data_IF_536351200284
#
_entry.id   IF_536351200284
#
_cell.length_a   1.000
_cell.length_b   1.000
_cell.length_c   1.000
_cell.angle_alpha   90.00
_cell.angle_beta   90.00
_cell.angle_gamma   90.00
#
_symmetry.space_group_name_H-M   'P 1'
#
loop_
_entity.id
_entity.type
_entity.pdbx_description
1 polymer ?
#
# COMPACT_ATOMS: atom_id res chain seq x y z
N UNK A 1 -1.69 -4.63 21.59
CA UNK A 1 -2.90 -4.53 20.65
C UNK A 1 -3.13 -3.03 20.57
N UNK A 2 -3.38 -2.93 19.20
CA UNK A 2 -3.22 -1.03 18.56
C UNK A 2 -4.66 -0.64 19.10
N UNK A 3 -4.36 0.19 19.59
CA UNK A 3 -5.90 1.43 19.77
C UNK A 3 -6.67 2.41 19.72
N UNK A 4 -5.60 2.96 18.30
CA UNK A 4 -5.78 3.47 18.00
C UNK A 4 -6.78 3.76 15.84
N UNK A 5 -8.21 3.18 16.08
CA UNK A 5 -8.82 2.81 15.20
C UNK A 5 -10.26 3.04 14.90
N UNK A 6 -10.89 2.97 13.67
CA UNK A 6 -12.23 3.12 13.56
C UNK A 6 -12.72 1.81 13.95
N UNK A 7 -13.93 1.94 14.79
CA UNK A 7 -14.48 0.97 15.49
C UNK A 7 -15.80 0.34 14.42
N UNK A 8 -16.15 -0.12 14.03
CA UNK A 8 -17.25 -1.03 13.39
C UNK A 8 -17.84 -2.01 14.53
N UNK A 9 -19.27 -2.06 14.47
CA UNK A 9 -19.67 -3.35 15.80
C UNK A 9 -20.53 -4.42 14.73
N UNK A 10 -20.70 -5.24 15.09
CA UNK A 10 -20.97 -6.22 13.97
C UNK A 10 -21.66 -7.51 14.95
N UNK A 11 -22.62 -7.13 16.14
CA UNK A 11 -22.95 -8.02 16.72
C UNK A 11 -21.84 -8.83 17.96
N UNK A 12 -21.44 -10.28 17.51
CA UNK A 12 -20.21 -10.80 18.15
C UNK A 12 -18.67 -10.05 17.76
N UNK A 13 -18.63 -10.00 16.83
CA UNK A 13 -17.42 -9.35 16.07
C UNK A 13 -17.60 -8.01 16.63
N UNK A 14 -16.52 -7.02 16.21
CA UNK A 14 -16.54 -5.84 15.60
C UNK A 14 -15.23 -5.48 14.75
N UNK A 15 -15.45 -4.44 13.74
CA UNK A 15 -13.84 -4.35 12.76
C UNK A 15 -13.12 -3.35 13.00
N UNK A 16 -12.29 -3.32 13.41
CA UNK A 16 -11.15 -2.28 13.49
C UNK A 16 -10.31 -1.87 12.23
N UNK A 17 -10.76 -0.45 12.01
CA UNK A 17 -10.10 -0.07 10.65
C UNK A 17 -8.93 1.36 11.21
N UNK A 18 -7.92 0.93 10.21
CA UNK A 18 -6.52 2.12 10.05
C UNK A 18 -5.95 1.78 8.89
N UNK A 19 -5.24 3.22 9.18
CA UNK A 19 -4.15 3.41 8.09
C UNK A 19 -2.87 2.71 8.54
N UNK A 20 -1.61 1.84 8.21
CA UNK A 20 -0.62 1.39 8.33
C UNK A 20 0.78 1.73 7.24
N UNK A 21 1.71 2.13 7.55
CA UNK A 21 2.85 2.22 6.57
C UNK A 21 3.80 0.89 7.45
N UNK A 22 4.33 -0.04 6.72
CA UNK A 22 5.13 -1.63 7.08
C UNK A 22 5.57 -1.02 7.39
N UNK A 23 6.73 -0.02 6.98
CA UNK A 23 8.40 0.54 6.98
C UNK A 23 8.08 1.75 7.74
N UNK A 24 8.49 2.43 8.82
CA UNK A 24 8.73 3.72 9.73
C UNK A 24 9.24 4.43 8.38
N UNK A 25 10.36 3.92 7.14
CA UNK A 25 11.22 4.41 6.51
C UNK A 25 11.15 4.09 5.21
N UNK A 26 9.58 5.46 4.72
CA UNK A 26 9.16 5.68 3.55
C UNK A 26 10.18 5.66 2.27
N UNK A 27 11.37 5.63 2.61
CA UNK A 27 12.01 6.04 1.31
C UNK A 27 13.00 5.09 1.10
N UNK A 28 12.88 3.49 1.74
CA UNK A 28 12.91 2.36 1.46
C UNK A 28 11.77 1.47 0.77
N UNK A 29 10.86 2.27 0.19
CA UNK A 29 10.23 1.75 -0.63
C UNK A 29 8.94 1.22 0.55
N UNK A 30 8.68 1.46 1.93
CA UNK A 30 7.99 1.14 2.58
C UNK A 30 6.20 0.97 1.85
N UNK A 31 5.92 0.11 2.30
CA UNK A 31 4.78 -0.60 1.35
C UNK A 31 3.10 0.31 2.88
N UNK A 32 2.25 0.64 2.37
CA UNK A 32 1.30 1.01 3.28
C UNK A 32 0.14 0.69 2.03
N UNK A 33 -0.76 0.85 3.59
CA UNK A 33 -2.20 0.62 3.26
C UNK A 33 -3.24 0.35 4.56
N UNK A 34 -4.63 0.28 3.98
CA UNK A 34 -5.64 -0.15 5.04
C UNK A 34 -5.11 -1.47 5.90
N UNK A 35 -5.62 -1.34 7.00
CA UNK A 35 -6.05 -2.82 8.05
C UNK A 35 -7.43 -3.01 8.12
N UNK A 36 -7.72 -4.05 7.86
CA UNK A 36 -9.23 -3.98 8.47
C UNK A 36 -8.91 -5.52 9.20
N UNK A 37 -9.13 -5.60 10.73
CA UNK A 37 -8.99 -6.34 11.26
C UNK A 37 -10.26 -6.59 12.20
N UNK A 38 -10.90 -8.29 11.99
CA UNK A 38 -11.95 -8.39 12.86
C UNK A 38 -11.57 -9.25 14.05
N UNK A 39 -12.13 -8.72 15.46
CA UNK A 39 -11.95 -8.80 16.93
C UNK A 39 -12.98 -9.30 17.08
N UNK A 40 -13.05 -10.16 18.29
CA UNK A 40 -13.96 -10.65 19.54
C UNK A 40 -14.77 -9.22 19.97
N UNK A 41 -16.17 -9.54 19.79
CA UNK A 41 -16.59 -8.29 21.18
C UNK A 41 -16.45 -8.71 22.15
N UNK A 42 -16.19 -9.96 22.82
CA UNK A 42 -16.22 -10.09 24.54
C UNK A 42 -15.08 -9.35 24.72
N UNK A 43 -15.50 -8.69 26.11
CA UNK A 43 -14.57 -7.25 26.83
C UNK A 43 -13.92 -8.14 27.82
N UNK A 44 -13.70 -9.83 28.21
CA UNK A 44 -13.29 -10.63 28.73
C UNK A 44 -12.18 -10.78 28.57
N UNK A 45 -12.23 -11.39 26.40
CA UNK A 45 -11.54 -12.29 25.89
C UNK A 45 -11.79 -11.46 24.69
N UNK A 46 -10.83 -10.27 24.36
CA UNK A 46 -10.69 -9.44 22.78
C UNK A 46 -10.09 -10.64 22.29
N UNK A 47 -10.12 -11.32 21.30
CA UNK A 47 -9.34 -11.42 20.25
C UNK A 47 -9.00 -11.25 18.79
N UNK A 48 -7.88 -11.26 18.11
CA UNK A 48 -7.56 -10.97 16.99
C UNK A 48 -8.03 -12.05 16.01
N UNK A 49 -9.17 -12.48 15.05
CA UNK A 49 -9.46 -13.36 14.46
C UNK A 49 -9.24 -13.14 13.06
N UNK A 50 -9.16 -12.31 12.14
CA UNK A 50 -8.51 -12.19 11.14
C UNK A 50 -8.08 -10.84 11.02
N UNK A 51 -7.11 -10.91 10.04
CA UNK A 51 -6.35 -9.01 9.56
C UNK A 51 -6.01 -9.66 8.04
N UNK A 52 -7.10 -8.44 7.30
CA UNK A 52 -6.37 -8.30 6.28
C UNK A 52 -5.58 -6.48 6.11
N UNK A 53 -4.28 -7.02 5.18
CA UNK A 53 -3.14 -6.04 5.30
C UNK A 53 -3.88 -5.36 3.42
N UNK A 54 -4.55 -4.48 3.56
CA UNK A 54 -4.78 -3.75 1.99
C UNK A 54 -3.57 -3.10 1.54
N UNK A 55 -2.37 -3.52 1.37
CA UNK A 55 -1.36 -3.06 1.31
C UNK A 55 -1.39 -2.94 -0.28
N UNK A 56 -0.37 -1.84 -1.17
CA UNK A 56 -0.21 -1.54 -2.02
C UNK A 56 0.67 -2.86 -3.16
N UNK A 57 1.81 -3.37 -2.32
CA UNK A 57 2.71 -4.20 -3.02
C UNK A 57 2.43 -5.59 -2.65
N UNK A 58 1.97 -5.74 -1.42
CA UNK A 58 2.28 -6.79 -0.78
C UNK A 58 1.04 -7.57 -0.22
N UNK A 59 -0.46 -7.07 -0.51
CA UNK A 59 -1.53 -7.41 0.42
C UNK A 59 -1.73 -8.59 0.84
N UNK A 60 -2.23 -8.96 1.98
CA UNK A 60 -2.07 -10.14 2.52
C UNK A 60 -3.52 -10.15 3.44
N UNK A 61 -3.81 -11.20 3.99
CA UNK A 61 -4.63 -11.74 5.03
C UNK A 61 -4.35 -12.53 6.21
N UNK A 62 -4.44 -12.23 7.01
CA UNK A 62 -4.18 -13.51 8.33
C UNK A 62 -5.37 -13.86 9.55
N UNK A 63 -5.25 -15.54 9.33
CA UNK A 63 -5.62 -15.93 10.22
C UNK A 63 -4.93 -16.29 11.66
N UNK A 64 -5.81 -15.81 12.81
CA UNK A 64 -5.71 -15.90 14.08
C UNK A 64 -4.09 -15.21 14.38
N UNK A 65 -4.46 -13.80 14.37
CA UNK A 65 -2.93 -13.21 14.12
C UNK A 65 -1.67 -13.11 15.02
N UNK A 66 -2.44 -13.31 16.56
CA UNK A 66 -2.13 -13.04 17.56
C UNK A 66 -1.41 -14.78 18.18
N UNK A 67 -2.12 -15.31 17.12
CA UNK A 67 -1.34 -17.34 17.56
C UNK A 67 -1.25 -17.72 16.96
N UNK A 68 -1.79 -18.75 16.03
CA UNK A 68 -1.04 -19.14 14.85
C UNK A 68 -0.37 -18.82 13.53
N UNK A 69 -1.03 -17.24 13.66
CA UNK A 69 -0.54 -16.42 12.90
C UNK A 69 -0.03 -17.03 10.78
N UNK A 70 -1.23 -17.82 10.51
CA UNK A 70 -1.07 -18.16 9.31
C UNK A 70 -1.08 -17.23 8.32
N UNK A 71 -0.60 -16.80 7.37
CA UNK A 71 -0.45 -15.69 6.84
C UNK A 71 -1.00 -16.18 4.81
N UNK A 72 -1.46 -15.77 4.54
CA UNK A 72 -1.76 -15.71 3.03
C UNK A 72 -2.04 -14.56 1.98
N UNK A 73 -1.79 -14.22 0.98
CA UNK A 73 -1.57 -13.43 0.00
C UNK A 73 -3.20 -13.11 -0.67
N UNK A 74 -3.31 -12.00 -1.03
CA UNK A 74 -3.91 -11.29 -2.05
C UNK A 74 -3.28 -10.84 -3.48
N UNK A 75 -3.83 -11.79 -4.75
CA UNK A 75 -3.06 -11.29 -5.77
C UNK A 75 -4.05 -10.23 -6.62
N UNK A 76 -3.54 -9.17 -6.29
CA UNK A 76 -3.75 -7.75 -6.73
C UNK A 76 -4.33 -7.68 -8.60
N UNK A 77 -3.71 -8.95 -9.32
CA UNK A 77 -3.69 -9.05 -10.24
C UNK A 77 -5.39 -10.03 -10.64
N UNK A 78 -5.38 -11.40 -10.02
CA UNK A 78 -6.38 -12.12 -10.77
C UNK A 78 -7.36 -11.48 -8.99
N UNK A 79 -7.35 -11.04 -8.48
CA UNK A 79 -8.39 -10.62 -7.57
C UNK A 79 -8.93 -9.12 -7.41
N UNK A 80 -7.84 -8.46 -7.93
CA UNK A 80 -8.04 -6.64 -8.27
C UNK A 80 -7.91 -6.28 -6.77
N UNK A 81 -8.75 -5.32 -6.75
CA UNK A 81 -8.32 -4.23 -5.08
C UNK A 81 -8.70 -4.78 -4.04
N UNK A 82 -7.11 -4.54 -3.07
CA UNK A 82 -7.48 -5.26 -1.95
C UNK A 82 -8.32 -5.36 -0.94
N UNK A 83 -8.59 -4.04 -1.07
CA UNK A 83 -10.00 -3.69 0.13
C UNK A 83 -11.14 -4.33 -0.71
N UNK A 84 -11.60 -3.70 -1.64
CA UNK A 84 -12.98 -4.77 -2.55
C UNK A 84 -12.91 -6.39 -2.35
N UNK A 85 -11.91 -6.67 -2.22
CA UNK A 85 -11.72 -8.08 -2.45
C UNK A 85 -11.69 -8.56 -0.61
N UNK A 86 -11.19 -7.88 0.16
CA UNK A 86 -11.33 -8.15 1.47
C UNK A 86 -12.74 -8.13 1.72
N UNK A 87 -13.61 -6.98 1.41
CA UNK A 87 -15.01 -6.59 1.50
C UNK A 87 -15.80 -7.40 1.46
N UNK A 88 -15.57 -8.12 0.01
CA UNK A 88 -16.40 -9.52 -0.87
C UNK A 88 -16.11 -10.65 0.66
N UNK A 89 -14.80 -11.06 0.65
CA UNK A 89 -14.61 -12.29 1.80
C UNK A 89 -15.44 -11.78 2.39
N UNK A 90 -15.37 -10.67 4.00
CA UNK A 90 -16.20 -10.40 4.93
C UNK A 90 -17.89 -10.50 4.90
N UNK A 91 -18.31 -10.32 3.56
CA UNK A 91 -19.98 -10.50 3.23
C UNK A 91 -20.21 -11.83 3.09
N UNK A 92 -19.35 -12.38 2.54
CA UNK A 92 -19.82 -14.08 1.55
C UNK A 92 -19.09 -15.22 2.37
N UNK A 93 -18.11 -14.87 3.46
CA UNK A 93 -17.16 -16.05 4.21
C UNK A 93 -17.23 -15.96 5.08
N UNK A 94 -17.42 -14.80 5.70
CA UNK A 94 -17.10 -14.24 7.60
C UNK A 94 -16.88 -15.49 8.02
N UNK A 95 -18.06 -16.41 8.82
CA UNK A 95 -18.02 -17.55 9.20
C UNK A 95 -17.15 -18.45 8.97
N UNK A 96 -16.80 -19.04 7.62
CA UNK A 96 -16.33 -19.83 7.00
C UNK A 96 -14.59 -19.82 7.47
N UNK A 97 -14.72 -18.71 7.65
CA UNK A 97 -12.90 -17.83 7.85
C UNK A 97 -12.76 -17.79 9.32
N UNK A 98 -13.49 -17.28 10.37
CA UNK A 98 -13.41 -17.41 11.51
C UNK A 98 -13.58 -18.90 11.99
N UNK A 99 -14.19 -19.83 11.86
CA UNK A 99 -14.11 -21.27 11.63
C UNK A 99 -12.40 -21.80 11.51
N UNK A 100 -12.22 -21.29 10.17
CA UNK A 100 -10.35 -21.87 9.62
C UNK A 100 -9.55 -20.71 11.01
N UNK A 101 -9.90 -19.77 11.18
CA UNK A 101 -9.37 -19.29 12.43
C UNK A 101 -8.99 -19.64 13.35
N UNK A 102 -9.99 -20.67 14.04
CA UNK A 102 -9.86 -21.85 15.02
C UNK A 102 -10.94 -21.13 16.37
N UNK A 103 -11.83 -20.26 15.62
CA UNK A 103 -12.53 -19.81 16.52
C UNK A 103 -14.14 -20.46 16.29
N UNK A 104 -14.57 -21.93 15.96
CA UNK A 104 -15.66 -22.56 16.07
C UNK A 104 -17.36 -22.25 16.59
N UNK A 105 -16.57 -22.13 18.12
CA UNK A 105 -17.95 -21.51 18.90
C UNK A 105 -18.47 -19.85 17.85
N UNK A 106 -17.45 -19.26 17.98
CA UNK A 106 -18.07 -17.91 17.80
C UNK A 106 -18.69 -17.81 15.77
N UNK A 107 -18.28 -18.78 15.09
CA UNK A 107 -18.53 -18.76 13.90
C UNK A 107 -19.98 -18.89 13.75
N UNK A 108 -20.45 -20.41 15.14
CA UNK A 108 -21.75 -20.57 14.77
C UNK A 108 -22.55 -19.68 15.82
N UNK A 109 -22.21 -18.57 16.21
CA UNK A 109 -22.88 -17.78 17.04
C UNK A 109 -22.95 -16.41 16.59
N UNK A 110 -22.33 -16.13 15.25
CA UNK A 110 -22.55 -14.82 14.29
C UNK A 110 -23.62 -13.97 13.86
N UNK A 111 -23.72 -13.29 14.55
CA UNK A 111 -24.91 -12.72 13.81
C UNK A 111 -25.11 -12.38 12.45
N UNK A 112 -25.01 -12.74 11.19
CA UNK A 112 -25.36 -12.46 10.21
C UNK A 112 -25.88 -11.17 9.26
N UNK A 113 -26.59 -10.72 10.25
CA UNK A 113 -27.73 -9.65 9.55
C UNK A 113 -26.98 -8.32 10.51
N UNK A 114 -26.25 -8.07 11.47
CA UNK A 114 -25.46 -7.10 12.17
C UNK A 114 -24.03 -7.08 11.10
N UNK A 115 -23.68 -8.19 10.98
CA UNK A 115 -22.32 -8.30 9.93
C UNK A 115 -22.88 -7.59 8.42
N UNK A 116 -23.89 -7.90 7.84
CA UNK A 116 -24.32 -7.73 6.72
C UNK A 116 -24.82 -6.11 6.79
N UNK A 117 -25.01 -5.57 7.97
CA UNK A 117 -25.65 -3.85 8.08
C UNK A 117 -24.29 -3.50 8.40
N UNK A 118 -23.23 -4.21 8.89
CA UNK A 118 -22.01 -3.08 9.16
C UNK A 118 -21.08 -3.09 8.12
N UNK A 119 -21.24 -3.39 6.79
CA UNK A 119 -20.05 -4.15 5.90
C UNK A 119 -20.25 -2.60 5.19
N UNK A 120 -21.25 -1.85 4.62
CA UNK A 120 -21.19 -0.66 3.84
C UNK A 120 -20.36 0.33 4.84
N UNK A 121 -20.45 0.61 6.13
CA UNK A 121 -19.78 1.57 6.97
C UNK A 121 -18.13 0.90 6.84
N UNK A 122 -17.99 -0.45 7.16
CA UNK A 122 -16.27 -0.92 7.24
C UNK A 122 -15.71 -0.61 5.51
N UNK A 123 -16.63 -0.61 4.18
CA UNK A 123 -16.00 -0.62 3.16
C UNK A 123 -15.84 1.24 2.92
N UNK A 124 -16.70 1.65 3.67
CA UNK A 124 -16.69 3.19 3.27
C UNK A 124 -15.30 4.00 4.31
N UNK A 125 -15.00 3.26 5.23
CA UNK A 125 -14.37 3.97 6.30
C UNK A 125 -12.52 3.56 5.99
N UNK A 126 -12.79 2.06 5.23
CA UNK A 126 -11.60 1.80 4.59
C UNK A 126 -10.94 2.37 3.37
N UNK A 127 -12.01 2.62 2.47
CA UNK A 127 -11.97 3.55 1.02
C UNK A 127 -11.21 5.01 1.96
N UNK A 128 -12.35 5.65 2.68
CA UNK A 128 -11.76 7.07 3.15
C UNK A 128 -10.30 7.15 3.65
N UNK A 129 -9.83 6.17 4.86
CA UNK A 129 -8.81 6.08 5.43
C UNK A 129 -7.76 5.43 4.06
N UNK A 130 -8.03 4.97 3.09
CA UNK A 130 -6.83 4.56 2.00
C UNK A 130 -6.65 6.09 1.51
N UNK A 131 -7.62 6.70 1.17
CA UNK A 131 -7.60 7.95 0.21
C UNK A 131 -7.26 9.19 0.97
N UNK A 132 -7.20 9.44 2.35
CA UNK A 132 -7.25 10.37 3.66
C UNK A 132 -5.63 10.15 3.98
N UNK A 133 -5.20 8.89 3.83
CA UNK A 133 -3.99 8.96 4.95
C UNK A 133 -2.66 8.25 4.39
N UNK A 134 -2.81 8.43 2.97
CA UNK A 134 -1.83 7.81 1.94
C UNK A 134 -0.39 8.87 1.92
N UNK A 135 0.44 8.36 2.47
CA UNK A 135 1.73 9.28 2.51
C UNK A 135 2.21 9.15 1.50
N UNK A 136 2.68 10.71 0.49
CA UNK A 136 3.60 10.80 -0.60
C UNK A 136 4.98 10.30 -0.03
N UNK A 137 5.82 9.81 -0.27
CA UNK A 137 7.28 10.02 -0.79
C UNK A 137 7.64 11.77 -0.73
N UNK A 138 8.67 11.98 0.44
CA UNK A 138 9.24 13.20 0.17
C UNK A 138 10.42 12.50 -0.35
N UNK A 139 10.76 13.87 -1.46
CA UNK A 139 12.16 13.32 -2.08
C UNK A 139 12.73 14.76 -2.14
N UNK A 140 13.84 14.81 -1.77
CA UNK A 140 14.50 15.67 -2.39
C UNK A 140 16.00 15.35 -2.75
N UNK A 141 16.03 14.52 -3.61
CA UNK A 141 17.05 13.57 -4.99
C UNK A 141 17.77 15.02 -6.01
N UNK A 142 18.60 14.62 -5.91
CA UNK A 142 19.56 15.06 -6.84
C UNK A 142 20.58 15.92 -6.77
N UNK A 143 21.65 16.11 -6.63
CA UNK A 143 23.28 16.82 -6.50
C UNK A 143 22.63 18.07 -7.65
N UNK A 144 22.06 18.20 -8.26
CA UNK A 144 21.79 19.32 -9.02
C UNK A 144 20.06 19.28 -9.89
N UNK A 145 19.80 20.61 -9.22
CA UNK A 145 17.83 20.71 -9.76
C UNK A 145 17.65 21.64 -10.49
N UNK A 146 16.77 21.67 -11.86
CA UNK A 146 16.46 22.04 -12.89
C UNK A 146 14.91 22.53 -12.68
N UNK A 147 14.96 23.61 -12.60
CA UNK A 147 13.62 23.68 -12.89
C UNK A 147 12.54 23.77 -14.20
N UNK A 148 11.23 23.33 -14.26
CA UNK A 148 11.11 23.17 -15.69
C UNK A 148 9.31 23.32 -15.57
N UNK A 149 8.95 24.72 -14.81
CA UNK A 149 7.57 25.17 -14.45
C UNK A 149 7.19 24.43 -13.18
N UNK A 150 5.72 23.51 -13.59
CA UNK A 150 5.59 23.13 -12.68
C UNK A 150 6.03 21.43 -12.15
N UNK A 151 7.30 21.38 -12.50
CA UNK A 151 8.15 20.33 -12.19
C UNK A 151 9.43 20.81 -12.13
N UNK A 152 10.35 19.47 -11.55
CA UNK A 152 11.71 20.22 -11.28
C UNK A 152 12.30 18.85 -11.87
N UNK A 153 13.65 18.84 -12.38
CA UNK A 153 14.77 17.37 -12.48
C UNK A 153 15.70 17.56 -11.26
N UNK A 154 15.50 16.50 -10.66
CA UNK A 154 16.65 16.20 -10.09
C UNK A 154 17.78 14.81 -10.58
N UNK A 155 18.95 15.56 -10.64
CA UNK A 155 20.16 14.63 -11.21
C UNK A 155 20.92 14.08 -10.14
N UNK A 156 21.21 12.36 -10.33
CA UNK A 156 22.17 12.31 -9.15
C UNK A 156 22.77 11.22 -9.38
N UNK A 157 24.19 11.25 -9.62
CA UNK A 157 25.25 9.76 -9.59
C UNK A 157 24.95 8.84 -8.23
N UNK A 158 24.70 7.79 -9.04
CA UNK A 158 24.67 6.84 -7.98
C UNK A 158 25.29 5.85 -7.67
N UNK A 159 25.53 5.24 -6.84
CA UNK A 159 26.25 3.80 -6.67
C UNK A 159 25.60 2.61 -6.00
N UNK A 160 25.50 1.45 -6.63
CA UNK A 160 24.59 0.59 -5.77
C UNK A 160 25.19 -0.91 -5.93
N UNK A 161 26.34 -0.65 -4.97
CA UNK A 161 26.61 -2.42 -4.83
C UNK A 161 27.73 -1.92 -6.35
N UNK A 162 27.75 -3.18 -7.07
CA UNK A 162 28.37 -2.88 -8.41
C UNK A 162 27.74 -2.27 -9.76
N UNK A 163 26.40 -2.09 -9.16
CA UNK A 163 25.52 -1.53 -10.16
C UNK A 163 25.68 0.60 -9.77
N UNK A 164 25.56 1.08 -10.83
CA UNK A 164 25.41 2.40 -10.54
C UNK A 164 25.22 3.40 -11.88
N UNK A 165 24.80 4.57 -11.93
CA UNK A 165 24.57 5.17 -13.07
C UNK A 165 23.89 6.72 -12.61
N UNK A 166 23.56 7.34 -13.64
CA UNK A 166 22.70 8.83 -13.57
C UNK A 166 21.07 7.82 -13.35
N UNK A 167 20.97 8.80 -12.02
CA UNK A 167 19.37 8.86 -11.80
C UNK A 167 18.60 10.06 -12.13
N UNK A 168 17.88 10.33 -12.95
CA UNK A 168 16.47 11.71 -13.07
C UNK A 168 15.62 11.23 -12.58
N UNK A 169 15.16 12.15 -11.70
CA UNK A 169 14.11 12.57 -11.18
C UNK A 169 13.06 13.55 -11.58
N UNK A 170 11.76 13.05 -11.66
CA UNK A 170 10.94 14.24 -12.07
C UNK A 170 9.89 14.35 -10.78
N UNK A 171 10.47 15.71 -10.25
CA UNK A 171 9.37 16.21 -9.07
C UNK A 171 8.85 17.47 -9.47
N UNK A 172 7.21 17.29 -8.55
CA UNK A 172 6.42 18.24 -8.13
C UNK A 172 5.78 18.27 -6.94
N UNK A 173 5.34 19.34 -6.82
CA UNK A 173 4.69 19.93 -5.32
C UNK A 173 3.35 20.10 -5.56
N UNK A 174 2.82 19.59 -6.87
CA UNK A 174 1.37 19.88 -7.26
C UNK A 174 0.11 18.37 -7.36
N UNK A 175 1.32 17.22 -6.46
CA UNK A 175 0.73 16.13 -6.33
C UNK A 175 0.22 15.70 -4.93
N UNK A 176 -1.21 16.94 -5.15
CA UNK A 176 -2.01 16.33 -3.77
C UNK A 176 -3.41 16.41 -3.98
N UNK A 177 -4.27 15.24 -3.96
CA UNK A 177 -5.73 15.75 -3.40
C UNK A 177 -5.85 16.34 -2.35
N UNK A 178 -6.53 17.58 -2.22
CA UNK A 178 -6.94 18.56 -1.57
C UNK A 178 -7.13 18.46 0.21
N UNK A 179 -6.53 16.93 0.89
CA UNK A 179 -6.71 17.19 2.36
C UNK A 179 -5.65 17.15 3.12
N UNK A 180 -4.59 17.28 2.54
CA UNK A 180 -3.19 17.08 3.53
C UNK A 180 -2.29 18.30 2.58
N UNK A 181 -1.71 19.25 3.78
CA UNK A 181 -0.64 20.21 3.19
C UNK A 181 0.20 19.87 2.71
N UNK A 182 0.95 19.13 1.70
CA UNK A 182 1.88 18.73 0.75
C UNK A 182 2.51 19.94 0.78
N UNK A 183 3.23 20.57 1.49
CA UNK A 183 4.42 21.53 0.93
C UNK A 183 5.75 20.93 0.66
N UNK A 184 6.20 19.31 0.05
CA UNK A 184 6.91 18.55 -0.07
C UNK A 184 6.54 17.86 -1.31
N UNK A 185 7.74 17.95 -1.58
CA UNK A 185 8.07 17.76 -3.29
C UNK A 185 7.98 16.12 -3.34
N UNK A 186 7.29 15.98 -4.74
CA UNK A 186 6.84 14.18 -4.68
C UNK A 186 7.47 13.90 -5.92
N UNK A 187 8.37 12.60 -5.87
CA UNK A 187 8.63 11.98 -7.16
C UNK A 187 7.59 11.47 -7.86
N UNK A 188 7.02 11.88 -8.97
CA UNK A 188 6.10 11.30 -10.22
C UNK A 188 6.80 10.30 -10.72
N UNK A 189 7.94 10.43 -11.46
CA UNK A 189 9.16 9.63 -12.43
C UNK A 189 9.81 9.55 -12.07
N UNK A 190 10.96 8.39 -12.04
CA UNK A 190 12.26 8.40 -11.88
C UNK A 190 12.94 7.33 -13.25
N UNK A 191 13.98 7.62 -13.43
CA UNK A 191 14.69 6.49 -14.79
C UNK A 191 15.89 6.71 -13.88
N UNK A 192 16.38 5.28 -13.75
CA UNK A 192 17.75 4.69 -12.92
C UNK A 192 18.26 4.29 -14.71
N UNK A 193 19.31 5.14 -14.87
CA UNK A 193 20.52 4.90 -15.95
C UNK A 193 20.77 3.99 -15.72
N UNK A 194 21.21 2.58 -14.65
CA UNK A 194 22.51 2.53 -14.69
C UNK A 194 22.83 0.97 -15.66
N UNK A 195 24.12 0.51 -14.97
CA UNK A 195 24.58 -0.10 -16.23
C UNK A 195 24.05 -1.70 -16.13
N UNK A 196 23.99 -1.90 -14.84
CA UNK A 196 23.52 -3.59 -15.13
C UNK A 196 22.37 -3.51 -15.16
N UNK A 197 21.81 -3.13 -14.31
CA UNK A 197 19.73 -3.18 -14.04
C UNK A 197 18.95 -1.75 -14.76
N UNK A 198 19.17 -1.44 -15.51
CA UNK A 198 18.63 0.14 -16.18
C UNK A 198 17.01 -0.22 -15.87
N UNK A 199 16.54 0.83 -15.48
CA UNK A 199 15.21 0.74 -15.04
C UNK A 199 14.17 2.11 -14.68
N UNK A 200 13.09 2.09 -14.78
CA UNK A 200 12.28 3.88 -14.40
C UNK A 200 11.22 3.43 -13.83
N UNK A 201 10.61 4.05 -12.96
CA UNK A 201 9.42 4.20 -12.35
C UNK A 201 8.51 4.79 -12.33
N UNK A 202 7.56 4.03 -12.29
CA UNK A 202 6.15 5.51 -12.49
C UNK A 202 5.57 6.06 -10.82
N UNK A 203 4.80 6.96 -10.38
CA UNK A 203 4.60 7.24 -9.88
C UNK A 203 4.96 7.52 -8.31
N UNK A 204 4.32 8.01 -7.57
CA UNK A 204 5.15 8.38 -6.05
C UNK A 204 6.12 7.04 -5.63
N UNK A 205 7.15 6.87 -4.99
CA UNK A 205 8.51 6.17 -5.09
C UNK A 205 7.91 5.34 -4.09
N UNK A 206 6.85 5.39 -3.07
CA UNK A 206 6.35 3.63 -2.05
C UNK A 206 5.61 3.06 -2.85
N UNK A 207 5.39 3.50 -4.21
CA UNK A 207 4.71 2.23 -4.91
C UNK A 207 5.29 1.38 -5.70
N UNK A 208 6.59 1.90 -5.67
CA UNK A 208 7.87 1.21 -6.50
C UNK A 208 7.59 0.29 -7.59
N UNK A 209 6.61 0.87 -8.60
CA UNK A 209 6.47 0.18 -9.88
C UNK A 209 7.54 0.72 -10.90
N UNK A 210 8.52 -0.69 -11.03
CA UNK A 210 9.42 -0.53 -11.52
C UNK A 210 9.46 -1.42 -12.85
N UNK A 211 9.69 -0.83 -14.33
CA UNK A 211 10.15 -1.37 -15.36
C UNK A 211 11.66 -1.18 -16.02
N UNK A 212 12.10 -2.59 -16.25
CA UNK A 212 13.24 -2.83 -16.52
C UNK A 212 13.27 -2.83 -18.06
N UNK A 213 14.10 -2.01 -18.10
CA UNK A 213 14.94 -2.23 -19.67
C UNK A 213 15.16 -3.62 -20.15
N UNK A 214 15.21 -3.68 -21.49
CA UNK A 214 15.68 -4.92 -22.26
C UNK A 214 17.23 -4.41 -22.71
N UNK A 215 17.99 -4.55 -22.59
CA UNK A 215 19.42 -3.52 -22.80
C UNK A 215 19.62 -3.99 -24.40
N UNK A 216 18.68 -5.24 -25.09
CA UNK A 216 19.06 -5.09 -26.27
C UNK A 216 18.00 -4.07 -27.16
N UNK A 217 17.00 -3.51 -26.68
CA UNK A 217 16.31 -3.42 -27.31
C UNK A 217 16.53 -1.77 -26.64
N UNK A 218 16.70 -1.04 -25.79
CA UNK A 218 17.28 -0.36 -25.56
C UNK A 218 18.78 -0.18 -24.75
N UNK A 219 19.56 0.23 -25.80
CA UNK A 219 21.17 -0.27 -25.53
C UNK A 219 21.99 0.84 -24.88
N UNK A 220 21.08 2.18 -24.61
CA UNK A 220 21.91 3.45 -23.74
C UNK A 220 20.19 4.21 -23.00
N UNK A 221 20.05 3.42 -21.96
CA UNK A 221 19.05 4.06 -21.14
C UNK A 221 18.81 5.61 -21.13
N UNK A 222 20.07 6.33 -21.05
CA UNK A 222 20.24 7.69 -20.81
C UNK A 222 20.03 8.69 -22.11
N UNK A 223 20.43 7.88 -23.33
CA UNK A 223 19.63 8.55 -24.67
C UNK A 223 18.64 8.21 -25.05
N UNK A 224 17.77 7.05 -24.66
CA UNK A 224 16.31 6.84 -24.65
C UNK A 224 15.69 7.82 -23.66
N UNK A 225 16.02 7.79 -22.52
CA UNK A 225 15.39 9.48 -21.23
C UNK A 225 15.26 10.10 -21.87
N UNK A 226 16.25 10.66 -22.56
CA UNK A 226 16.51 12.29 -22.67
C UNK A 226 15.65 11.86 -24.18
N UNK A 227 15.60 11.48 -25.26
CA UNK A 227 14.38 11.41 -25.85
C UNK A 227 13.37 11.42 -26.09
N UNK A 228 12.68 10.64 -24.68
CA UNK A 228 11.73 11.12 -24.53
C UNK A 228 11.16 12.37 -24.29
N UNK A 229 12.33 13.15 -23.18
CA UNK A 229 11.72 14.13 -22.93
C UNK A 229 12.05 15.52 -23.89
N UNK A 230 12.16 15.36 -24.97
CA UNK A 230 12.27 16.16 -26.17
C UNK A 230 11.19 15.86 -27.50
N UNK A 231 10.09 14.97 -26.74
CA UNK A 231 8.80 14.47 -27.71
C UNK A 231 7.70 14.88 -26.88
#
# INVERSE_FOLDING_TARGET
MRTDYSKVEAGEVFFAIWHEQWDANIQNHADQGVIIQVRSSNKNNEANILQFNCFFSQPTYTYDPDGRCKICQIDPIADGNPIGWSVKQLKTRLPEMIETAGFKDLAGKLDKKSVLKAIPKVEKLARDKFKNSIQLVKHNRGDFIFEAGNIRFGLELRTLGDDGGLAIHVLTDLCGSSSHEYSEETEILAFDCFRLQPHYHYGPRNKNLRYYWDKTVVPDPLEWTLDIFKA
#
